data_IF_692316693775
#
_entry.id   IF_692316693775
#
_cell.length_a   1.000
_cell.length_b   1.000
_cell.length_c   1.000
_cell.angle_alpha   90.00
_cell.angle_beta   90.00
_cell.angle_gamma   90.00
#
_symmetry.space_group_name_H-M   'P 1'
#
loop_
_entity.id
_entity.type
_entity.pdbx_description
1 polymer ?
#
# COMPACT_ATOMS: atom_id res chain seq x y z
N UNK A 1 -5.55 -11.70 19.70
CA UNK A 1 -4.83 -12.41 19.11
C UNK A 1 -3.60 -12.17 18.05
N UNK A 2 -2.49 -12.95 18.91
CA UNK A 2 -0.67 -12.83 18.04
C UNK A 2 -0.57 -13.00 17.18
N UNK A 3 -0.26 -12.33 16.44
CA UNK A 3 0.49 -12.75 14.26
C UNK A 3 2.02 -13.52 14.84
N UNK A 4 2.35 -14.21 14.15
CA UNK A 4 4.38 -14.77 14.00
C UNK A 4 4.63 -14.73 12.78
N UNK A 5 5.78 -14.43 12.67
CA UNK A 5 6.16 -14.66 11.05
C UNK A 5 7.17 -16.37 10.66
N UNK A 6 6.40 -17.21 9.90
CA UNK A 6 7.06 -18.90 10.22
C UNK A 6 7.80 -18.51 8.95
N UNK A 7 8.06 -18.07 7.92
CA UNK A 7 8.88 -18.21 6.29
C UNK A 7 8.83 -16.59 6.54
N UNK A 8 9.80 -16.47 5.86
CA UNK A 8 10.29 -15.24 4.89
C UNK A 8 11.24 -15.48 4.00
N UNK A 9 11.13 -15.83 2.47
CA UNK A 9 11.41 -16.39 1.34
C UNK A 9 11.60 -15.41 0.55
N UNK A 10 12.69 -15.48 -0.36
CA UNK A 10 13.32 -14.87 -1.61
C UNK A 10 12.21 -15.25 -3.24
N UNK A 11 11.28 -14.87 -3.51
CA UNK A 11 10.99 -15.42 -4.37
C UNK A 11 11.78 -15.46 -6.56
N UNK A 12 11.56 -16.40 -6.79
CA UNK A 12 12.58 -16.39 -8.16
C UNK A 12 11.59 -15.85 -8.93
N UNK A 13 12.24 -14.71 -9.56
CA UNK A 13 11.41 -13.54 -10.39
C UNK A 13 12.38 -12.24 -10.32
N UNK A 14 13.29 -11.77 -9.33
CA UNK A 14 14.39 -11.18 -9.37
C UNK A 14 15.30 -11.74 -10.72
N UNK A 15 15.41 -10.85 -11.36
CA UNK A 15 16.44 -11.55 -12.71
C UNK A 15 17.54 -12.15 -12.21
N UNK A 16 17.29 -13.49 -13.10
CA UNK A 16 18.83 -14.08 -13.24
C UNK A 16 19.75 -13.65 -13.55
N UNK A 17 20.64 -13.29 -12.46
CA UNK A 17 22.00 -12.44 -12.38
C UNK A 17 22.11 -10.94 -12.90
N UNK A 18 22.26 -10.50 -11.16
CA UNK A 18 23.36 -9.85 -10.81
C UNK A 18 23.00 -9.39 -9.26
N UNK A 19 23.61 -8.92 -8.47
CA UNK A 19 23.60 -8.83 -7.00
C UNK A 19 23.37 -7.45 -7.20
N UNK A 20 23.18 -6.42 -7.88
CA UNK A 20 23.44 -5.22 -8.27
C UNK A 20 21.45 -4.62 -8.39
N UNK A 21 20.46 -5.63 -8.35
CA UNK A 21 19.55 -4.98 -9.25
C UNK A 21 18.47 -3.50 -8.06
N UNK A 22 18.78 -4.30 -7.02
CA UNK A 22 18.40 -2.77 -5.83
C UNK A 22 16.72 -3.27 -5.38
N UNK A 23 16.17 -4.42 -5.79
CA UNK A 23 15.09 -5.06 -5.58
C UNK A 23 15.03 -6.34 -5.14
N UNK A 24 13.99 -6.74 -4.20
CA UNK A 24 13.69 -8.66 -3.90
C UNK A 24 12.19 -8.53 -3.74
N UNK A 25 11.10 -9.28 -4.50
CA UNK A 25 10.01 -9.83 -4.06
C UNK A 25 10.41 -10.78 -2.94
N UNK A 26 9.73 -10.90 -1.88
CA UNK A 26 9.83 -11.31 -0.49
C UNK A 26 8.40 -12.28 -0.08
N UNK A 27 8.56 -13.42 -0.23
CA UNK A 27 7.08 -14.07 0.48
C UNK A 27 7.13 -14.23 1.80
N UNK A 28 6.37 -13.39 2.45
CA UNK A 28 5.94 -13.41 4.11
C UNK A 28 5.07 -14.75 4.41
N UNK A 29 5.32 -15.77 5.36
CA UNK A 29 4.20 -16.31 5.91
C UNK A 29 4.21 -16.29 7.24
N UNK A 30 3.02 -15.58 7.28
CA UNK A 30 2.34 -15.13 8.82
C UNK A 30 1.61 -16.10 9.03
N UNK A 31 1.31 -16.97 10.76
CA UNK A 31 0.37 -17.42 11.09
C UNK A 31 -0.56 -16.72 12.78
N UNK A 32 -1.28 -16.92 13.47
CA UNK A 32 -1.64 -17.21 14.85
C UNK A 32 -0.25 -17.64 15.47
N UNK A 33 0.07 -17.23 16.36
CA UNK A 33 1.21 -18.07 17.38
C UNK A 33 0.41 -19.48 17.80
N UNK A 34 0.00 -19.54 17.94
CA UNK A 34 -1.02 -21.21 18.60
C UNK A 34 -1.61 -21.82 17.60
N UNK A 35 -1.72 -21.63 16.68
CA UNK A 35 -2.82 -22.19 15.55
C UNK A 35 -2.26 -23.09 14.63
N UNK A 36 -3.06 -23.59 13.61
CA UNK A 36 -2.01 -24.13 12.15
C UNK A 36 -2.73 -23.65 11.22
N UNK A 37 -3.46 -21.96 10.89
CA UNK A 37 -4.08 -21.22 10.02
C UNK A 37 -2.56 -20.62 9.62
N UNK A 38 -2.72 -20.62 8.58
CA UNK A 38 -1.23 -19.18 7.92
C UNK A 38 -2.21 -18.64 7.14
N UNK A 39 -1.21 -17.45 6.22
CA UNK A 39 -1.17 -16.76 5.19
C UNK A 39 0.29 -16.38 4.33
N UNK A 40 -0.23 -16.61 3.56
CA UNK A 40 0.93 -15.22 2.64
C UNK A 40 1.04 -14.72 1.54
N UNK A 41 1.86 -13.34 2.26
CA UNK A 41 1.57 -12.16 1.21
C UNK A 41 3.29 -11.87 0.75
N UNK A 42 2.77 -11.14 -0.36
CA UNK A 42 4.63 -11.08 -1.39
C UNK A 42 4.69 -9.35 -1.09
N UNK A 43 5.48 -9.07 -0.95
CA UNK A 43 6.31 -7.84 -1.01
C UNK A 43 7.49 -7.28 -1.87
N UNK A 44 7.61 -6.01 -2.55
CA UNK A 44 8.34 -5.60 -3.16
C UNK A 44 9.52 -5.16 -2.18
N UNK A 45 10.20 -5.56 -1.77
CA UNK A 45 11.68 -4.91 -1.31
C UNK A 45 12.75 -3.94 -2.25
N UNK A 46 12.76 -2.97 -1.69
CA UNK A 46 13.67 -2.02 -3.00
C UNK A 46 14.24 -0.59 -2.31
N UNK A 47 15.48 -0.06 -3.03
CA UNK A 47 15.89 1.20 -2.64
C UNK A 47 15.44 2.17 -3.38
N UNK A 48 15.42 3.30 -2.76
CA UNK A 48 15.35 4.50 -3.56
C UNK A 48 16.00 4.74 -4.62
N UNK A 49 17.17 4.32 -5.20
CA UNK A 49 17.81 4.59 -6.07
C UNK A 49 16.83 3.48 -7.45
N UNK A 50 16.82 1.98 -6.68
CA UNK A 50 15.65 1.28 -7.89
C UNK A 50 14.28 1.88 -8.12
N UNK A 51 13.49 2.93 -7.56
CA UNK A 51 12.54 3.43 -7.58
C UNK A 51 12.57 4.43 -8.40
N UNK A 52 13.95 5.05 -8.43
CA UNK A 52 14.20 6.19 -9.60
C UNK A 52 14.31 5.85 -10.77
N UNK A 53 15.19 4.87 -10.79
CA UNK A 53 15.23 4.36 -12.33
C UNK A 53 13.63 3.49 -12.57
N UNK A 54 13.16 2.86 -11.86
CA UNK A 54 12.33 2.53 -12.37
C UNK A 54 10.45 3.06 -12.09
N UNK A 55 10.57 4.80 -11.98
CA UNK A 55 9.76 5.74 -12.36
C UNK A 55 10.07 6.64 -13.54
N UNK A 56 11.37 7.02 -13.94
CA UNK A 56 12.25 7.44 -14.83
C UNK A 56 12.14 6.72 -15.98
N UNK A 57 12.15 5.55 -15.84
CA UNK A 57 11.96 4.40 -17.12
C UNK A 57 10.34 4.05 -17.57
N UNK A 58 9.17 4.54 -16.29
CA UNK A 58 8.12 3.47 -16.86
C UNK A 58 7.14 4.46 -15.70
N UNK A 59 7.53 6.01 -15.45
CA UNK A 59 6.64 6.75 -15.22
C UNK A 59 5.78 6.44 -14.01
N UNK A 60 4.84 7.03 -13.02
CA UNK A 60 4.92 6.93 -11.97
C UNK A 60 4.59 5.46 -11.61
N UNK A 61 4.69 5.20 -10.04
CA UNK A 61 4.77 4.27 -9.58
C UNK A 61 3.93 4.17 -8.07
N UNK A 62 3.05 3.21 -8.09
CA UNK A 62 1.85 3.30 -6.90
C UNK A 62 3.00 2.49 -5.49
N UNK A 63 3.57 2.99 -4.65
CA UNK A 63 4.09 2.25 -3.45
C UNK A 63 3.17 0.91 -2.86
N UNK A 64 2.40 0.84 -2.92
CA UNK A 64 1.26 -0.22 -2.68
C UNK A 64 2.22 -1.78 -2.42
N UNK A 65 1.99 -2.44 -1.18
CA UNK A 65 2.78 -3.33 -1.24
C UNK A 65 4.21 -3.32 -1.38
N UNK A 66 5.13 -1.96 -1.60
CA UNK A 66 6.07 -1.71 -1.55
C UNK A 66 7.30 -1.09 -0.12
N UNK A 67 8.47 -1.85 0.29
CA UNK A 67 8.87 -1.99 1.23
C UNK A 67 10.36 -1.09 0.98
N UNK A 68 10.43 0.10 1.06
CA UNK A 68 11.84 0.83 0.77
C UNK A 68 12.70 0.87 1.87
N UNK A 69 13.95 0.28 1.31
CA UNK A 69 14.58 0.33 2.80
C UNK A 69 16.45 0.65 1.82
N UNK A 70 17.46 0.99 2.40
CA UNK A 70 18.62 1.48 2.42
C UNK A 70 19.33 0.24 1.29
N UNK A 71 19.27 -0.91 2.31
CA UNK A 71 19.69 -2.24 0.95
C UNK A 71 18.88 -3.03 1.47
N UNK A 72 18.15 -4.03 -0.03
CA UNK A 72 17.52 -5.35 0.32
C UNK A 72 18.09 -6.56 0.51
N UNK A 73 18.68 -6.31 2.02
CA UNK A 73 18.53 -7.70 2.58
C UNK A 73 17.78 -8.27 3.59
N UNK A 74 17.47 -9.50 2.87
CA UNK A 74 16.57 -10.30 3.50
C UNK A 74 16.50 -10.11 5.19
N UNK A 75 16.98 -10.38 5.86
CA UNK A 75 17.31 -9.87 7.23
C UNK A 75 16.88 -8.10 7.63
N UNK A 76 16.62 -7.68 6.77
CA UNK A 76 16.61 -5.86 6.96
C UNK A 76 14.82 -6.40 6.84
N UNK A 77 14.06 -6.88 5.87
CA UNK A 77 12.95 -6.93 5.52
C UNK A 77 12.29 -7.68 6.43
N UNK A 78 12.76 -8.87 7.09
CA UNK A 78 12.77 -9.78 7.87
C UNK A 78 12.43 -9.06 9.24
N UNK A 79 13.41 -7.93 9.92
CA UNK A 79 13.45 -7.19 11.53
C UNK A 79 12.04 -6.24 11.05
N UNK A 80 11.96 -5.77 10.11
CA UNK A 80 10.69 -4.67 9.66
C UNK A 80 9.34 -5.68 9.99
N UNK A 81 9.34 -6.83 9.54
CA UNK A 81 7.92 -7.70 9.42
C UNK A 81 7.77 -7.67 11.00
N UNK A 82 9.11 -8.86 11.38
CA UNK A 82 8.64 -9.17 12.88
C UNK A 82 8.40 -7.63 13.33
N UNK A 83 8.82 -6.66 14.03
CA UNK A 83 8.75 -5.61 14.38
C UNK A 83 7.13 -5.32 14.26
N UNK A 84 6.71 -5.16 12.81
CA UNK A 84 5.31 -4.65 12.55
C UNK A 84 4.35 -5.65 12.84
N UNK A 85 4.52 -7.05 13.10
CA UNK A 85 3.69 -7.95 13.75
C UNK A 85 3.41 -8.27 15.21
N UNK A 86 4.42 -7.32 16.01
CA UNK A 86 4.77 -7.36 16.89
C UNK A 86 3.70 -6.45 17.51
N UNK A 87 3.50 -5.00 16.83
CA UNK A 87 2.21 -4.14 17.05
C UNK A 87 1.08 -4.72 17.01
N UNK A 88 0.91 -5.67 15.79
CA UNK A 88 -0.39 -5.87 15.32
C UNK A 88 -1.73 -6.38 16.38
N UNK A 89 -2.93 -6.50 16.75
CA UNK A 89 -3.38 -6.98 17.55
C UNK A 89 -5.16 -7.12 17.11
N UNK A 90 -5.39 -8.18 16.73
CA UNK A 90 -6.81 -8.50 16.13
C UNK A 90 -7.60 -9.55 17.30
N UNK A 91 -9.03 -9.40 16.73
CA UNK A 91 -9.69 -10.48 17.92
C UNK A 91 -9.73 -11.52 17.40
N UNK A 92 -9.83 -11.38 15.60
CA UNK A 92 -9.76 -12.69 14.80
C UNK A 92 -8.97 -12.93 14.02
N UNK A 93 -8.57 -14.44 13.31
CA UNK A 93 -7.54 -14.22 12.09
C UNK A 93 -8.06 -13.66 10.65
N UNK A 94 -9.69 -13.64 10.60
CA UNK A 94 -9.52 -13.06 8.83
C UNK A 94 -9.40 -11.79 9.41
N UNK A 95 -9.69 -10.22 10.69
CA UNK A 95 -9.44 -9.06 10.92
C UNK A 95 -7.74 -9.04 11.05
N UNK A 96 -6.92 -9.86 11.31
CA UNK A 96 -5.80 -10.23 10.96
C UNK A 96 -5.18 -10.33 9.97
N UNK A 97 -5.53 -11.09 8.82
CA UNK A 97 -5.58 -11.29 7.92
C UNK A 97 -5.54 -9.94 6.66
N UNK A 98 -6.86 -9.10 7.40
CA UNK A 98 -6.72 -8.04 6.71
C UNK A 98 -6.34 -6.66 6.52
N UNK A 99 -5.87 -6.83 8.14
CA UNK A 99 -4.55 -5.69 8.56
C UNK A 99 -3.30 -6.28 7.89
N UNK A 100 -3.14 -7.52 7.72
CA UNK A 100 -1.36 -7.94 7.01
C UNK A 100 -1.79 -7.64 5.82
N UNK A 101 -2.71 -7.59 4.99
CA UNK A 101 -2.95 -7.12 3.23
C UNK A 101 -2.34 -5.75 3.07
N UNK A 102 -2.78 -4.96 4.15
CA UNK A 102 -2.41 -3.54 3.97
C UNK A 102 -0.66 -3.40 3.98
N UNK A 103 -0.23 -4.56 4.45
CA UNK A 103 1.68 -5.02 4.71
C UNK A 103 2.09 -5.40 3.20
N UNK A 104 1.39 -6.68 2.65
CA UNK A 104 1.84 -7.26 1.07
C UNK A 104 0.62 -7.71 0.92
N UNK A 105 1.35 -7.94 -0.59
CA UNK A 105 -0.18 -8.58 -1.20
C UNK A 105 -0.02 -10.19 -1.01
N UNK A 106 -1.63 -10.48 -0.70
CA UNK A 106 -1.95 -11.27 0.10
C UNK A 106 -1.79 -12.34 -1.39
N UNK A 107 -1.44 -13.51 -1.14
CA UNK A 107 -0.92 -14.55 -1.97
C UNK A 107 -2.05 -15.58 -2.38
N UNK A 108 -2.57 -15.79 -3.84
CA UNK A 108 -3.91 -16.53 -3.63
C UNK A 108 -5.29 -16.09 -3.83
N UNK A 109 -5.43 -15.03 -3.40
CA UNK A 109 -6.68 -14.18 -3.41
C UNK A 109 -7.05 -13.62 -4.68
N UNK A 110 -8.24 -14.09 -4.96
CA UNK A 110 -8.58 -13.35 -6.40
C UNK A 110 -9.56 -12.35 -6.25
N UNK A 111 -8.74 -12.23 -7.69
CA UNK A 111 -9.26 -10.33 -8.08
C UNK A 111 -10.79 -9.89 -7.71
N UNK A 112 -10.77 -8.90 -7.13
CA UNK A 112 -12.42 -8.57 -7.09
C UNK A 112 -13.32 -8.16 -8.28
N UNK A 113 -13.96 -8.78 -8.21
CA UNK A 113 -14.74 -9.19 -9.22
C UNK A 113 -16.36 -8.58 -10.01
N UNK A 114 -16.62 -7.53 -10.54
CA UNK A 114 -17.95 -7.20 -10.45
C UNK A 114 -18.72 -5.95 -11.58
N UNK A 115 -19.76 -5.55 -11.55
CA UNK A 115 -20.17 -4.45 -12.75
C UNK A 115 -19.86 -2.96 -12.02
N UNK A 116 -19.67 -3.01 -10.42
CA UNK A 116 -19.78 -1.67 -9.74
C UNK A 116 -18.56 -0.40 -10.21
N UNK A 117 -18.22 0.41 -10.70
CA UNK A 117 -17.00 0.86 -11.15
C UNK A 117 -17.23 2.55 -10.41
N UNK A 118 -16.02 2.68 -10.15
CA UNK A 118 -15.92 4.42 -9.49
C UNK A 118 -15.23 5.19 -10.46
N UNK A 119 -15.41 6.18 -9.89
CA UNK A 119 -15.01 7.89 -10.68
C UNK A 119 -14.40 8.62 -10.11
N UNK A 120 -13.26 9.43 -10.12
CA UNK A 120 -12.79 10.53 -9.57
C UNK A 120 -13.63 11.81 -10.31
N UNK A 121 -14.59 11.80 -9.08
CA UNK A 121 -15.13 13.34 -8.87
C UNK A 121 -14.04 14.92 -9.30
N UNK A 122 -13.60 14.34 -8.54
CA UNK A 122 -12.62 15.91 -7.97
C UNK A 122 -11.29 15.48 -7.37
N UNK A 123 -9.93 16.16 -7.54
CA UNK A 123 -8.87 15.91 -6.92
C UNK A 123 -8.08 17.36 -7.16
N UNK A 124 -7.68 17.50 -5.74
CA UNK A 124 -7.06 18.59 -5.45
C UNK A 124 -5.83 18.67 -4.30
N UNK A 125 -5.05 19.26 -4.41
CA UNK A 125 -3.87 19.38 -3.00
C UNK A 125 -4.32 19.97 -2.03
N UNK A 126 -4.06 19.24 -0.71
CA UNK A 126 -4.32 19.71 0.77
C UNK A 126 -3.42 21.00 0.75
N UNK A 127 -4.12 21.91 1.56
CA UNK A 127 -3.63 23.08 2.00
C UNK A 127 -2.18 23.24 2.58
N UNK A 128 -1.33 23.69 2.41
CA UNK A 128 -0.24 24.06 3.02
C UNK A 128 1.28 23.28 2.22
N UNK A 129 0.84 22.41 1.05
CA UNK A 129 2.21 22.00 0.39
C UNK A 129 2.51 22.47 -0.76
N UNK A 130 3.66 22.68 -1.32
CA UNK A 130 4.39 23.72 -2.46
C UNK A 130 4.52 22.82 -3.61
N UNK A 131 4.25 23.33 -4.51
CA UNK A 131 4.48 22.24 -5.91
C UNK A 131 5.81 22.14 -6.45
N UNK A 132 6.71 22.82 -5.66
CA UNK A 132 8.10 22.74 -5.38
C UNK A 132 8.60 22.12 -4.56
N UNK A 133 7.49 21.19 -3.38
CA UNK A 133 8.08 20.26 -2.56
C UNK A 133 8.28 18.93 -3.33
N UNK A 134 9.34 18.34 -2.37
CA UNK A 134 10.31 16.94 -3.17
C UNK A 134 8.86 15.86 -2.30
N UNK A 135 8.05 16.01 -2.01
CA UNK A 135 6.58 15.36 -1.48
C UNK A 135 5.33 16.40 -0.94
N UNK A 136 3.79 16.13 -1.60
CA UNK A 136 2.70 16.47 -1.73
C UNK A 136 2.00 15.52 -1.16
N UNK A 137 0.52 16.15 -0.37
CA UNK A 137 -0.81 15.45 -0.51
C UNK A 137 -2.15 15.83 -1.10
N UNK A 138 -1.86 14.52 -1.94
CA UNK A 138 -3.54 14.76 -3.33
C UNK A 138 -4.57 14.08 -2.25
N UNK A 139 -5.44 14.49 -2.32
CA UNK A 139 -6.91 14.60 -2.26
C UNK A 139 -7.66 13.86 -3.53
N UNK A 140 -8.27 12.13 -3.53
CA UNK A 140 -8.88 12.37 -4.52
C UNK A 140 -10.31 12.06 -3.63
N UNK A 141 -11.83 12.66 -4.22
CA UNK A 141 -12.75 12.00 -4.06
C UNK A 141 -13.20 11.00 -5.10
N UNK A 142 -13.70 9.95 -4.88
CA UNK A 142 -13.73 8.96 -5.52
C UNK A 142 -15.26 8.22 -4.99
N UNK A 143 -16.16 8.16 -5.44
CA UNK A 143 -17.58 7.48 -5.53
C UNK A 143 -18.02 6.49 -6.69
N UNK A 144 -18.93 5.55 -6.60
CA UNK A 144 -19.39 4.99 -7.78
C UNK A 144 -19.84 5.71 -8.66
N UNK A 145 -20.06 5.46 -10.07
CA UNK A 145 -20.43 5.92 -11.23
C UNK A 145 -21.66 6.58 -11.55
N UNK A 146 -22.61 5.25 -10.80
CA UNK A 146 -23.92 5.15 -10.84
C UNK A 146 -24.83 5.66 -10.12
N UNK A 147 -24.11 6.32 -8.91
CA UNK A 147 -24.91 6.64 -7.36
C UNK A 147 -24.64 7.52 -6.62
N UNK A 148 -25.00 8.59 -6.05
CA UNK A 148 -24.52 9.67 -5.03
C UNK A 148 -23.90 9.15 -4.00
N UNK A 149 -22.53 9.58 -3.71
CA UNK A 149 -21.77 9.20 -2.73
C UNK A 149 -20.36 9.32 -3.06
N UNK A 150 -19.52 10.29 -2.48
CA UNK A 150 -17.85 10.43 -2.63
C UNK A 150 -17.59 10.24 -1.03
N UNK A 151 -16.35 9.52 -1.32
CA UNK A 151 -15.23 9.04 -0.15
C UNK A 151 -13.96 9.85 -0.60
N UNK A 152 -13.68 9.88 0.59
CA UNK A 152 -12.12 10.75 0.35
C UNK A 152 -11.13 9.84 0.46
N UNK A 153 -9.94 10.05 -0.31
CA UNK A 153 -8.77 8.99 -0.40
C UNK A 153 -7.45 9.69 -0.67
N UNK A 154 -6.53 10.32 0.60
CA UNK A 154 -5.42 10.80 0.60
C UNK A 154 -4.33 10.05 0.02
N UNK A 155 -3.34 10.77 -0.96
CA UNK A 155 -2.21 10.19 -1.48
C UNK A 155 -1.11 10.85 -1.33
N UNK A 156 0.28 10.77 -0.70
CA UNK A 156 1.06 11.34 -0.61
C UNK A 156 1.89 11.39 -2.32
N UNK A 157 2.08 11.84 -2.62
CA UNK A 157 2.81 12.21 -4.33
C UNK A 157 4.33 12.43 -3.45
N UNK A 158 5.31 11.86 -4.17
CA UNK A 158 6.37 12.09 -3.52
C UNK A 158 7.99 11.57 -4.40
N UNK A 159 8.62 12.44 -4.07
CA UNK A 159 10.12 12.09 -5.05
C UNK A 159 11.14 10.48 -4.40
N UNK A 160 11.61 10.24 -5.37
CA UNK A 160 12.59 8.92 -4.98
C UNK A 160 13.62 9.20 -3.97
N UNK A 161 13.80 10.63 -4.12
CA UNK A 161 14.87 11.43 -3.24
C UNK A 161 14.14 12.02 -1.56
N UNK A 162 12.92 12.51 -2.12
CA UNK A 162 12.12 12.47 -0.72
C UNK A 162 12.09 10.77 -0.12
N UNK A 163 11.92 10.00 -0.36
CA UNK A 163 12.29 8.83 -0.21
C UNK A 163 13.42 8.46 0.34
N UNK A 164 14.54 8.68 0.00
CA UNK A 164 15.51 8.45 0.66
C UNK A 164 16.16 9.44 1.53
N UNK A 165 15.31 10.61 1.91
CA UNK A 165 15.46 11.14 3.38
C UNK A 165 14.64 10.51 4.33
N UNK A 166 13.55 10.11 4.01
CA UNK A 166 12.97 9.46 5.22
C UNK A 166 13.57 7.88 5.68
N UNK A 167 14.12 7.18 4.67
CA UNK A 167 14.78 5.75 4.71
C UNK A 167 16.06 6.38 5.60
N UNK A 168 16.97 7.45 5.56
CA UNK A 168 17.75 7.62 6.27
C UNK A 168 17.21 7.83 7.47
N UNK A 169 16.78 8.74 7.41
CA UNK A 169 16.19 9.37 8.75
C UNK A 169 15.19 8.40 9.76
N UNK A 170 14.56 7.14 9.18
CA UNK A 170 13.52 6.83 9.79
C UNK A 170 13.94 5.00 9.97
N UNK A 171 15.10 4.35 9.09
CA UNK A 171 15.01 3.37 8.14
C UNK A 171 13.95 2.92 7.28
N UNK A 172 13.54 1.48 7.40
CA UNK A 172 12.43 0.97 6.16
C UNK A 172 11.09 1.58 6.64
N UNK A 173 10.77 1.99 5.06
CA UNK A 173 9.76 2.84 4.85
C UNK A 173 8.63 2.36 4.18
N UNK A 174 7.59 2.03 4.23
CA UNK A 174 6.16 1.70 3.79
C UNK A 174 6.15 2.01 2.93
N UNK A 175 5.91 1.79 1.39
CA UNK A 175 5.21 2.67 0.40
C UNK A 175 3.53 3.21 0.18
N UNK A 176 2.98 2.50 1.12
CA UNK A 176 1.52 2.33 1.19
C UNK A 176 1.13 3.91 0.87
N UNK A 177 0.25 3.99 0.49
CA UNK A 177 -0.13 5.60 -0.05
C UNK A 177 0.82 6.71 -0.32
N UNK A 178 1.72 5.90 -1.15
CA UNK A 178 2.44 6.63 -1.54
C UNK A 178 2.25 6.63 -3.25
N UNK A 179 2.42 7.63 -3.82
CA UNK A 179 2.69 7.99 -5.36
C UNK A 179 4.18 8.45 -5.86
N UNK A 180 5.22 7.56 -6.00
CA UNK A 180 6.57 7.83 -6.06
C UNK A 180 6.26 8.60 -7.72
N UNK A 181 7.08 9.86 -7.81
CA UNK A 181 6.95 10.25 -9.36
C UNK A 181 8.46 10.99 -9.23
N UNK A 182 9.16 10.92 -10.42
CA UNK A 182 10.25 11.71 -10.77
C UNK A 182 10.46 13.53 -10.01
N UNK A 183 9.54 13.87 -10.25
CA UNK A 183 9.13 15.23 -9.87
C UNK A 183 7.20 15.32 -9.11
N UNK A 184 7.39 16.65 -8.04
CA UNK A 184 5.70 16.41 -7.91
C UNK A 184 5.10 16.85 -8.97
N UNK A 185 3.99 16.39 -9.48
CA UNK A 185 3.34 16.96 -10.79
C UNK A 185 1.87 16.61 -10.80
N UNK A 186 1.13 17.11 -10.67
CA UNK A 186 -0.22 17.02 -9.88
C UNK A 186 -1.00 16.79 -10.88
N UNK A 187 -1.08 16.82 -12.19
CA UNK A 187 -2.00 16.61 -13.71
C UNK A 187 -1.35 15.30 -13.75
N UNK A 188 -0.19 15.06 -13.97
CA UNK A 188 0.60 13.58 -13.87
C UNK A 188 -0.08 12.82 -13.33
N UNK A 189 0.19 13.40 -11.88
CA UNK A 189 -0.59 11.90 -11.13
C UNK A 189 -1.80 11.50 -10.69
N UNK A 190 -2.48 13.06 -10.97
CA UNK A 190 -4.53 12.59 -11.20
C UNK A 190 -4.64 11.95 -12.28
N UNK A 191 -3.95 12.16 -13.72
CA UNK A 191 -4.68 11.14 -14.58
C UNK A 191 -4.36 9.80 -14.27
N UNK A 192 -2.78 9.28 -13.98
CA UNK A 192 -2.25 7.92 -13.39
C UNK A 192 -3.22 7.61 -12.15
N UNK A 193 -3.92 8.48 -11.17
CA UNK A 193 -4.43 8.10 -10.69
C UNK A 193 -6.28 7.66 -11.20
N UNK A 194 -6.46 8.52 -11.56
CA UNK A 194 -7.73 8.35 -12.21
C UNK A 194 -7.62 6.98 -13.25
N UNK A 195 -6.92 6.74 -14.01
CA UNK A 195 -6.53 5.34 -14.59
C UNK A 195 -7.02 4.43 -13.97
N UNK A 196 -6.19 4.64 -12.93
CA UNK A 196 -5.94 3.39 -11.99
C UNK A 196 -7.31 3.19 -10.79
N UNK A 197 -7.74 4.36 -10.50
CA UNK A 197 -9.24 3.68 -9.75
C UNK A 197 -9.92 3.69 -11.06
N UNK A 198 -10.53 4.00 -12.13
CA UNK A 198 -11.52 4.26 -13.30
C UNK A 198 -11.50 2.47 -13.86
N UNK A 199 -10.27 2.32 -13.74
CA UNK A 199 -9.65 0.48 -13.73
C UNK A 199 -10.43 -0.34 -13.27
N UNK A 200 -10.59 -0.06 -11.91
CA UNK A 200 -11.39 -1.37 -11.13
C UNK A 200 -12.87 -1.36 -10.84
N UNK A 201 -13.11 -2.62 -10.68
CA UNK A 201 -14.34 -3.01 -10.25
C UNK A 201 -14.86 -4.17 -9.33
N UNK A 202 -15.91 -3.83 -8.67
CA UNK A 202 -15.98 -4.64 -7.58
C UNK A 202 -17.64 -4.95 -7.71
N UNK A 203 -18.38 -6.02 -6.50
CA UNK A 203 -19.56 -6.31 -6.02
C UNK A 203 -20.49 -5.00 -5.61
N UNK A 204 -19.81 -5.00 -4.66
CA UNK A 204 -19.89 -4.05 -3.76
C UNK A 204 -19.12 -2.56 -3.65
N UNK A 205 -19.79 -1.26 -2.85
CA UNK A 205 -18.57 -0.07 -2.86
C UNK A 205 -17.92 -0.72 -2.05
N UNK A 206 -18.03 -1.18 -0.71
CA UNK A 206 -17.16 -1.55 0.08
C UNK A 206 -16.04 -2.30 0.11
N UNK A 207 -16.16 -3.49 -0.76
CA UNK A 207 -15.11 -4.16 -1.47
C UNK A 207 -14.23 -2.93 -2.34
N UNK A 208 -14.80 -1.85 -3.32
CA UNK A 208 -14.24 -1.32 -4.29
C UNK A 208 -13.26 -0.05 -3.09
N UNK A 209 -14.03 0.65 -2.31
CA UNK A 209 -13.30 1.19 -1.42
C UNK A 209 -11.97 0.73 -0.52
N UNK A 210 -12.43 -0.77 0.02
CA UNK A 210 -11.51 -1.18 0.51
C UNK A 210 -9.90 -1.48 -0.46
N UNK A 211 -10.46 -2.16 -1.91
CA UNK A 211 -9.17 -2.01 -2.60
C UNK A 211 -8.38 -0.89 -2.83
N UNK A 212 -9.16 0.47 -2.96
CA UNK A 212 -8.99 1.82 -3.11
C UNK A 212 -8.04 2.36 -2.10
N UNK A 213 -8.40 2.02 -0.64
CA UNK A 213 -7.33 1.67 0.29
C UNK A 213 -5.73 1.53 -0.07
N UNK A 214 -5.49 0.64 -0.34
CA UNK A 214 -4.40 0.25 -0.83
C UNK A 214 -3.71 1.24 -1.37
N UNK A 215 -4.01 1.93 -2.14
CA UNK A 215 -3.74 3.46 -3.24
C UNK A 215 -3.48 4.54 -2.48
N UNK A 216 -4.82 4.67 -1.71
CA UNK A 216 -4.53 6.14 -0.75
C UNK A 216 -5.22 5.98 0.50
N UNK A 217 -5.14 6.69 1.69
CA UNK A 217 -5.37 6.54 2.59
C UNK A 217 -6.88 7.14 2.75
N UNK A 218 -7.97 5.88 3.53
CA UNK A 218 -9.23 5.75 3.16
C UNK A 218 -9.57 6.51 4.10
N UNK A 219 -10.99 7.47 4.24
CA UNK A 219 -11.13 8.23 5.58
C UNK A 219 -12.17 7.13 6.88
N UNK A 220 -12.61 5.98 6.26
CA UNK A 220 -13.07 4.92 6.65
C UNK A 220 -11.89 3.93 7.14
N UNK A 221 -10.77 4.01 7.08
CA UNK A 221 -9.67 2.61 6.62
C UNK A 221 -9.94 2.25 8.48
N UNK A 222 -10.19 2.78 9.13
CA UNK A 222 -9.99 2.43 11.15
C UNK A 222 -11.64 2.56 11.24
N UNK A 223 -12.24 3.00 10.65
CA UNK A 223 -13.85 2.80 11.51
C UNK A 223 -14.22 1.87 12.05
N UNK A 224 -14.43 1.45 12.94
CA UNK A 224 -14.65 0.71 13.76
C UNK A 224 -16.17 1.21 14.41
N UNK A 225 -17.57 0.69 13.67
CA UNK A 225 -18.62 0.54 14.52
C UNK A 225 -18.62 0.60 15.59
N UNK A 226 -18.98 1.79 16.71
CA UNK A 226 -19.38 1.72 17.77
C UNK A 226 -20.64 0.87 18.19
N UNK A 227 -20.47 -0.58 18.64
CA UNK A 227 -21.22 -1.59 19.19
C UNK A 227 -22.36 -0.66 19.86
N UNK A 228 -23.46 0.10 19.53
CA UNK A 228 -24.12 0.08 20.18
C UNK A 228 -24.73 -0.48 21.95
N UNK A 229 -24.06 0.46 23.17
CA UNK A 229 -24.24 -0.38 24.21
C UNK A 229 -26.17 0.04 24.31
N UNK A 230 -26.85 -1.50 24.12
CA UNK A 230 -27.90 -1.81 24.43
C UNK A 230 -28.09 -1.45 26.40
N UNK A 231 -28.69 -0.15 26.48
CA UNK A 231 -29.03 0.57 27.34
C UNK A 231 -29.89 -0.60 28.38
N UNK A 232 -29.91 -1.55 28.81
CA UNK A 232 -31.05 -1.66 29.65
C UNK A 232 -31.76 -0.95 30.86
#
# INVERSE_FOLDING_TARGET
>A
MMAELRAAEVMPGGTNGSHDDGFSLVRFTVGPAEQLAAASFDVLACTPSWLARRVADSGPVAGRHHLVVDDVAVRTVKEFWCERLRGLQADDWPTLVSMLSRLGRPVGFREVTGELAAAVHSAFLLDGERPDSAAAWLRLMVGPVSEHGVESFDVCLCTPDWLSKQVCAHGSWTGRHHLVLNRVDVDLATDYLRHVVEGKRARTWMELATELGEIGAWEFEDYRPRTARTSS
#
